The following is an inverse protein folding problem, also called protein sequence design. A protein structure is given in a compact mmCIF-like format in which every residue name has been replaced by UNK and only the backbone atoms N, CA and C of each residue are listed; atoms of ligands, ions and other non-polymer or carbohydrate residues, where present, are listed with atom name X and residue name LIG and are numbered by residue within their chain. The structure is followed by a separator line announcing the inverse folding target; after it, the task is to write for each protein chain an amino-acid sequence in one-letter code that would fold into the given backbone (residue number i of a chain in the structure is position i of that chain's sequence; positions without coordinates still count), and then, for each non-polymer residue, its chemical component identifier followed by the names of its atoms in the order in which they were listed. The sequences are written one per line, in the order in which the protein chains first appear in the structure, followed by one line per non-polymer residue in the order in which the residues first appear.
data_IF_528892819650
#
_entry.id   IF_528892819650
#
_cell.length_a   1.000
_cell.length_b   1.000
_cell.length_c   1.000
_cell.angle_alpha   90.00
_cell.angle_beta   90.00
_cell.angle_gamma   90.00
#
_symmetry.space_group_name_H-M   'P 1'
#
loop_
_entity.id
_entity.type
_entity.pdbx_description
1 polymer ?
#
# COMPACT_ATOMS: atom_id res chain seq x y z
N UNK A 1 -4.46 -17.62 -5.16
CA UNK A 1 -2.94 -17.68 -5.28
C UNK A 1 -2.96 -19.15 -5.39
N UNK A 2 -2.22 -20.10 -6.04
CA UNK A 2 -2.03 -21.53 -5.67
C UNK A 2 -0.33 -21.27 -4.63
N UNK A 3 -0.42 -22.07 -3.56
CA UNK A 3 0.50 -22.97 -2.19
C UNK A 3 1.70 -22.80 -3.38
N UNK A 4 2.07 -23.89 -4.21
CA UNK A 4 3.63 -23.65 -4.80
C UNK A 4 4.06 -22.34 -5.20
N UNK A 5 3.04 -21.38 -5.89
CA UNK A 5 3.59 -20.39 -6.71
C UNK A 5 3.75 -19.04 -5.38
N UNK A 6 2.96 -19.04 -4.31
CA UNK A 6 3.23 -18.80 -3.25
C UNK A 6 4.78 -18.76 -2.54
N UNK A 7 4.82 -20.48 -2.01
CA UNK A 7 5.99 -20.90 -1.61
C UNK A 7 7.05 -19.89 -2.58
N UNK A 8 6.99 -20.08 -3.89
CA UNK A 8 8.49 -19.93 -4.67
C UNK A 8 8.64 -18.31 -4.72
N UNK A 9 7.96 -17.46 -4.83
CA UNK A 9 7.28 -16.22 -4.50
C UNK A 9 8.49 -16.04 -3.04
N UNK A 10 7.76 -16.50 -2.32
CA UNK A 10 8.76 -16.02 -0.68
C UNK A 10 9.85 -16.51 -0.89
N UNK A 11 10.77 -17.77 -1.19
CA UNK A 11 12.16 -17.83 -1.46
C UNK A 11 12.79 -16.84 -1.98
N UNK A 12 12.19 -16.66 -3.38
CA UNK A 12 12.75 -15.69 -4.28
C UNK A 12 12.80 -14.13 -3.95
N UNK A 13 11.44 -13.78 -2.93
CA UNK A 13 11.19 -12.15 -2.82
C UNK A 13 11.79 -12.47 -1.04
N UNK A 14 12.34 -13.49 -0.27
CA UNK A 14 12.83 -13.50 1.23
C UNK A 14 11.64 -12.35 1.92
N UNK A 15 10.72 -12.96 1.86
CA UNK A 15 9.77 -12.16 2.72
C UNK A 15 8.33 -12.99 2.60
N UNK A 16 7.95 -12.77 3.60
CA UNK A 16 6.62 -13.89 4.28
C UNK A 16 5.59 -14.22 3.42
N UNK A 17 5.03 -15.44 3.13
CA UNK A 17 4.07 -15.93 2.29
C UNK A 17 2.61 -15.05 2.84
N UNK A 18 2.45 -14.63 4.04
CA UNK A 18 1.24 -13.65 3.88
C UNK A 18 1.61 -12.23 3.21
N UNK A 19 2.78 -11.78 3.31
CA UNK A 19 2.93 -10.46 2.27
C UNK A 19 3.25 -10.73 0.48
N UNK A 20 3.09 -11.77 0.11
CA UNK A 20 2.70 -12.21 -1.51
C UNK A 20 1.54 -12.72 -1.57
N UNK A 21 0.58 -13.27 -0.71
CA UNK A 21 -0.69 -13.28 -0.77
C UNK A 21 -1.46 -11.64 -0.56
N UNK A 22 -1.21 -10.72 0.23
CA UNK A 22 -1.64 -9.77 0.73
C UNK A 22 -0.97 -8.94 -0.90
N UNK A 23 -0.06 -8.60 -1.55
CA UNK A 23 0.05 -7.90 -2.61
C UNK A 23 -0.51 -8.04 -3.83
N UNK A 24 -1.29 -9.51 -4.17
CA UNK A 24 -1.57 -10.16 -5.48
C UNK A 24 -3.15 -9.96 -5.09
N UNK A 25 -3.88 -9.90 -3.74
CA UNK A 25 -5.34 -9.04 -3.28
C UNK A 25 -4.96 -7.60 -3.36
N UNK A 26 -4.21 -7.06 -3.04
CA UNK A 26 -4.06 -5.32 -3.12
C UNK A 26 -4.25 -5.24 -5.28
N UNK A 27 -2.98 -5.92 -5.77
CA UNK A 27 -3.37 -5.84 -7.25
C UNK A 27 -4.73 -5.79 -7.54
N UNK A 28 -5.24 -7.45 -7.17
CA UNK A 28 -6.86 -7.74 -7.51
C UNK A 28 -7.86 -6.21 -7.62
N UNK A 29 -8.03 -5.72 -6.44
CA UNK A 29 -8.27 -4.91 -5.96
C UNK A 29 -8.63 -3.28 -6.23
N UNK A 30 -6.89 -2.91 -6.58
CA UNK A 30 -6.86 -2.19 -7.48
C UNK A 30 -7.10 -2.17 -9.04
N UNK A 31 -6.83 -2.95 -9.41
CA UNK A 31 -7.28 -3.83 -10.80
C UNK A 31 -8.73 -3.21 -11.10
N UNK A 32 -9.35 -3.63 -10.55
CA UNK A 32 -10.77 -4.05 -10.15
C UNK A 32 -11.33 -2.41 -9.95
N UNK A 33 -10.98 -1.32 -9.23
CA UNK A 33 -10.97 -0.09 -9.26
C UNK A 33 -10.78 0.31 -10.23
N UNK A 34 -9.54 0.65 -10.83
CA UNK A 34 -9.36 1.52 -11.65
C UNK A 34 -9.94 0.95 -13.10
N UNK A 35 -9.46 -0.17 -13.65
CA UNK A 35 -10.77 -0.75 -14.58
C UNK A 35 -12.08 0.00 -14.55
N UNK A 36 -12.84 -0.17 -13.64
CA UNK A 36 -14.24 0.61 -13.35
C UNK A 36 -14.42 1.59 -13.69
N UNK A 37 -15.87 2.20 -14.06
CA UNK A 37 -16.00 3.53 -14.41
C UNK A 37 -16.03 4.73 -13.33
N UNK A 38 -15.69 3.90 -11.81
CA UNK A 38 -15.24 4.61 -10.37
C UNK A 38 -13.75 5.40 -10.79
N UNK A 39 -12.58 4.68 -11.26
CA UNK A 39 -11.49 4.59 -10.92
C UNK A 39 -11.02 5.81 -11.87
N UNK A 40 -11.48 6.96 -12.41
CA UNK A 40 -11.05 8.10 -12.61
C UNK A 40 -11.57 9.18 -11.29
N UNK A 41 -12.40 8.63 -10.72
CA UNK A 41 -12.64 9.73 -9.65
C UNK A 41 -11.80 9.49 -8.13
N UNK A 42 -10.27 7.99 -8.33
CA UNK A 42 -9.90 7.99 -7.19
C UNK A 42 -8.08 8.64 -7.83
N UNK A 43 -7.29 8.62 -7.18
CA UNK A 43 -6.20 8.83 -7.19
C UNK A 43 -5.55 7.82 -6.10
N UNK A 44 -4.55 6.90 -6.24
CA UNK A 44 -3.77 5.82 -5.34
C UNK A 44 -2.36 6.62 -4.72
N UNK A 45 -2.40 6.35 -3.49
CA UNK A 45 -1.17 7.01 -2.66
C UNK A 45 -0.53 6.17 -1.72
N UNK A 46 0.17 6.66 -0.77
CA UNK A 46 0.59 6.02 0.63
C UNK A 46 1.83 4.91 0.06
N UNK A 47 1.79 4.22 1.29
CA UNK A 47 2.97 3.22 1.19
C UNK A 47 3.02 2.39 0.17
N UNK A 48 2.05 1.76 -0.12
CA UNK A 48 1.59 0.95 -1.43
C UNK A 48 1.60 1.40 -2.64
N UNK A 49 1.31 2.45 -2.71
CA UNK A 49 1.57 3.16 -4.19
C UNK A 49 3.30 3.64 -4.46
N UNK A 50 3.90 3.75 -3.29
CA UNK A 50 5.46 4.24 -2.91
C UNK A 50 6.01 2.64 -3.58
N UNK A 51 5.51 1.30 -3.22
CA UNK A 51 5.77 0.45 -3.60
C UNK A 51 5.70 -0.39 -5.27
N UNK A 52 4.38 -0.50 -5.52
CA UNK A 52 3.88 -0.80 -6.84
C UNK A 52 4.12 0.06 -8.20
N UNK A 53 4.03 1.37 -7.62
CA UNK A 53 4.68 2.21 -8.96
C UNK A 53 6.56 2.47 -8.76
N UNK A 54 6.70 3.09 -7.64
CA UNK A 54 7.72 4.03 -7.93
C UNK A 54 8.93 3.22 -6.77
N UNK A 55 8.79 1.78 -6.90
CA UNK A 55 9.57 0.60 -6.67
C UNK A 55 10.25 0.65 -5.17
N UNK A 56 9.53 0.88 -4.49
CA UNK A 56 9.76 0.89 -2.91
C UNK A 56 10.06 -0.57 -2.71
N UNK A 57 11.36 -1.02 -1.86
CA UNK A 57 11.75 -2.03 -1.48
C UNK A 57 10.57 -2.54 -0.38
N UNK A 58 10.28 -2.07 0.20
CA UNK A 58 9.41 -2.46 0.92
C UNK A 58 7.58 -2.46 0.86
N UNK A 59 7.29 -3.81 1.10
CA UNK A 59 5.68 -4.10 1.29
C UNK A 59 5.28 -3.22 2.03
N UNK A 60 3.88 -3.17 1.72
CA UNK A 60 2.69 -2.42 2.68
C UNK A 60 1.38 -2.72 2.80
N UNK A 61 -0.01 -2.76 3.44
CA UNK A 61 -0.20 -3.17 3.71
C UNK A 61 -2.35 -2.75 3.68
N UNK A 62 -1.92 -1.48 3.41
CA UNK A 62 -3.06 -0.69 3.24
C UNK A 62 -3.41 -0.10 2.14
N UNK A 63 -4.46 0.57 1.46
CA UNK A 63 -4.59 0.99 -0.19
C UNK A 63 -5.28 2.17 0.23
N UNK A 64 -4.74 2.94 0.26
CA UNK A 64 -5.28 4.41 0.59
C UNK A 64 -5.20 4.96 -0.90
N UNK A 65 -6.64 6.05 -1.00
CA UNK A 65 -6.62 6.93 -2.02
C UNK A 65 -7.51 8.39 -1.45
N UNK A 66 -6.96 9.33 -2.93
CA UNK A 66 -7.67 10.45 -2.15
C UNK A 66 -8.64 10.32 -3.41
N UNK A 67 -10.22 11.04 -3.15
CA UNK A 67 -11.20 11.16 -4.24
C UNK A 67 -11.42 12.55 -4.74
N UNK A 68 -11.03 12.43 -6.30
CA UNK A 68 -10.76 14.37 -6.74
C UNK A 68 -11.83 14.30 -7.66
N UNK A 69 -12.81 13.48 -7.70
CA UNK A 69 -13.84 14.57 -8.59
C UNK A 69 -15.52 13.68 -7.43
N UNK A 70 -16.59 13.26 -8.84
CA UNK A 70 -17.36 12.45 -7.77
C UNK A 70 -17.05 11.31 -7.24
N UNK A 71 -17.50 11.50 -5.86
CA UNK A 71 -17.75 10.16 -4.97
C UNK A 71 -19.01 9.34 -4.88
N UNK A 72 -19.20 8.43 -5.34
CA UNK A 72 -20.45 7.39 -5.22
C UNK A 72 -20.38 6.30 -4.26
N UNK A 73 -20.62 6.18 -3.23
CA UNK A 73 -20.66 5.54 -2.43
C UNK A 73 -21.64 4.04 -2.68
N UNK A 74 -22.50 4.25 -2.73
CA UNK A 74 -23.41 3.04 -3.98
C UNK A 74 -22.36 2.06 -4.68
N UNK A 75 -22.11 3.15 -5.62
CA UNK A 75 -21.47 2.24 -6.34
C UNK A 75 -20.07 1.42 -6.06
N UNK A 76 -19.25 2.56 -5.13
CA UNK A 76 -17.91 1.70 -4.62
C UNK A 76 -18.43 0.48 -3.68
N UNK A 77 -19.39 0.75 -2.63
CA UNK A 77 -20.12 -0.49 -1.75
C UNK A 77 -20.33 -1.56 -2.96
N UNK A 78 -21.04 -1.72 -4.18
CA UNK A 78 -21.57 -2.53 -5.40
C UNK A 78 -19.79 -3.29 -5.70
N UNK A 79 -19.48 -2.41 -6.17
CA UNK A 79 -17.59 -2.80 -6.66
C UNK A 79 -17.07 -3.69 -5.88
N UNK A 80 -16.84 -3.58 -4.50
CA UNK A 80 -16.21 -3.97 -3.67
C UNK A 80 -16.59 -4.92 -2.98
N UNK A 81 -18.71 -5.74 -3.11
CA UNK A 81 -18.60 -6.80 -3.04
C UNK A 81 -18.56 -7.66 -4.04
N UNK A 82 -19.06 -7.15 -5.04
CA UNK A 82 -18.59 -7.83 -6.83
C UNK A 82 -17.30 -8.52 -6.54
N UNK A 83 -16.38 -7.55 -6.23
CA UNK A 83 -15.15 -8.21 -6.50
C UNK A 83 -14.53 -9.47 -4.99
N UNK A 84 -15.49 -8.87 -3.59
CA UNK A 84 -15.18 -10.12 -2.82
C UNK A 84 -15.73 -11.64 -3.11
N UNK A 85 -16.89 -11.20 -3.87
CA UNK A 85 -18.16 -12.32 -4.06
C UNK A 85 -16.80 -13.49 -5.45
N UNK A 86 -16.23 -12.30 -6.18
CA UNK A 86 -14.98 -13.60 -7.36
C UNK A 86 -14.30 -14.10 -6.75
N UNK A 87 -13.64 -14.32 -5.77
CA UNK A 87 -12.83 -14.92 -4.78
C UNK A 87 -13.38 -15.63 -3.45
N UNK A 88 -12.85 -16.90 -3.54
CA UNK A 88 -13.93 -17.24 -1.91
C UNK A 88 -13.00 -17.01 -1.02
N UNK A 89 -11.24 -16.66 -1.08
CA UNK A 89 -10.43 -16.63 -0.23
C UNK A 89 -10.72 -14.85 0.22
N UNK A 90 -10.95 -14.11 0.00
CA UNK A 90 -11.58 -13.14 -0.26
C UNK A 90 -13.27 -12.44 0.17
N UNK A 91 -12.78 -12.13 1.86
CA UNK A 91 -14.35 -11.36 2.19
C UNK A 91 -14.40 -9.97 2.78
N UNK A 92 -15.22 -9.58 1.83
CA UNK A 92 -15.61 -7.73 2.25
C UNK A 92 -16.29 -7.78 3.82
N UNK A 93 -15.48 -7.63 5.17
CA UNK A 93 -16.47 -7.69 6.21
C UNK A 93 -16.72 -6.57 6.81
N UNK A 94 -16.44 -4.94 5.90
CA UNK A 94 -17.24 -4.17 6.75
C UNK A 94 -17.17 -2.95 5.69
N UNK A 95 -17.83 -2.00 5.43
CA UNK A 95 -18.38 -0.91 4.96
C UNK A 95 -18.52 0.60 5.48
N UNK A 96 -17.56 1.70 5.89
CA UNK A 96 -17.64 2.40 6.80
C UNK A 96 -17.95 4.03 6.11
N UNK A 97 -19.10 4.74 5.84
CA UNK A 97 -18.54 6.26 5.70
C UNK A 97 -18.71 7.08 6.89
N UNK A 98 -17.40 7.46 6.64
CA UNK A 98 -17.20 8.67 8.10
C UNK A 98 -17.46 10.27 7.24
N UNK A 99 -17.35 11.31 8.01
CA UNK A 99 -17.43 12.53 7.98
C UNK A 99 -16.80 12.64 6.17
N UNK A 100 -15.17 12.69 5.96
CA UNK A 100 -14.37 12.43 5.76
C UNK A 100 -13.58 11.26 5.25
N UNK A 101 -13.94 10.23 5.14
CA UNK A 101 -13.09 8.90 4.92
C UNK A 101 -14.15 8.09 4.42
N UNK A 102 -14.12 7.48 3.17
CA UNK A 102 -14.50 5.87 3.39
C UNK A 102 -13.74 4.72 3.44
N UNK A 103 -14.21 3.65 4.50
CA UNK A 103 -13.25 2.85 4.76
C UNK A 103 -14.14 1.51 4.22
N UNK A 104 -13.17 0.29 3.99
CA UNK A 104 -13.59 -0.85 3.46
C UNK A 104 -12.56 -1.91 4.36
N UNK A 105 -12.71 -2.72 4.94
CA UNK A 105 -12.33 -3.68 5.34
C UNK A 105 -12.30 -5.04 4.79
N UNK A 106 -11.09 -5.90 4.56
CA UNK A 106 -11.13 -6.89 3.39
C UNK A 106 -10.84 -7.84 4.49
N UNK A 107 -11.30 -9.13 4.57
CA UNK A 107 -10.42 -10.32 5.18
C UNK A 107 -9.99 -11.53 3.99
N UNK A 108 -8.93 -11.36 3.96
CA UNK A 108 -8.03 -12.77 3.21
C UNK A 108 -7.58 -14.25 3.98
N UNK A 109 -8.36 -15.11 3.53
CA UNK A 109 -7.82 -16.57 3.98
C UNK A 109 -7.89 -17.69 3.01
N UNK A 110 -6.65 -17.76 2.83
CA UNK A 110 -6.05 -18.99 1.82
C UNK A 110 -5.75 -20.19 3.15
N UNK A 111 -6.41 -21.24 2.02
CA UNK A 111 -6.17 -22.50 3.09
C UNK A 111 -4.52 -23.28 3.90
N UNK A 112 -3.56 -22.61 2.68
CA UNK A 112 -2.58 -22.84 3.20
C UNK A 112 -1.73 -21.28 4.31
N UNK A 113 -2.22 -20.45 4.57
CA UNK A 113 -2.10 -20.07 5.17
C UNK A 113 -2.49 -19.96 6.77
N UNK A 114 -1.82 -19.78 7.67
CA UNK A 114 -2.00 -20.04 9.28
C UNK A 114 -2.98 -18.99 9.74
N UNK A 115 -2.62 -18.10 9.45
CA UNK A 115 -4.17 -17.33 10.22
C UNK A 115 -4.66 -16.01 8.66
N UNK A 116 -5.91 -15.54 8.73
CA UNK A 116 -6.61 -14.40 8.22
C UNK A 116 -5.88 -13.08 8.46
N UNK A 117 -5.44 -12.64 7.23
CA UNK A 117 -5.44 -11.25 7.32
C UNK A 117 -5.68 -9.84 6.71
N UNK A 118 -6.16 -8.95 7.34
CA UNK A 118 -7.12 -7.86 6.63
C UNK A 118 -6.04 -7.17 5.35
N UNK A 119 -6.66 -6.36 4.91
CA UNK A 119 -7.00 -5.60 3.86
C UNK A 119 -7.64 -4.19 3.53
N UNK A 120 -6.70 -3.69 3.90
CA UNK A 120 -7.63 -1.86 4.39
C UNK A 120 -8.08 -1.40 3.51
N UNK A 121 -8.91 -0.36 2.66
CA UNK A 121 -9.05 0.20 1.55
C UNK A 121 -9.50 1.84 2.15
N UNK A 122 -8.49 2.26 2.12
CA UNK A 122 -9.13 3.87 2.34
C UNK A 122 -9.31 5.13 1.51
N UNK A 123 -10.56 6.02 1.49
CA UNK A 123 -10.64 6.88 0.79
C UNK A 123 -10.93 7.89 1.49
N UNK A 124 -9.79 9.44 1.01
CA UNK A 124 -10.18 10.52 1.29
C UNK A 124 -11.05 11.33 0.93
N UNK A 125 -12.64 11.29 0.75
CA UNK A 125 -13.87 12.23 0.33
C UNK A 125 -13.53 13.75 0.99
N UNK A 126 -12.63 13.94 1.13
CA UNK A 126 -12.30 15.33 1.94
C UNK A 126 -12.19 16.20 0.49
N UNK A 127 -12.96 17.45 0.48
CA UNK A 127 -13.20 18.32 -0.67
C UNK A 127 -11.31 19.51 -0.99
N UNK A 128 -10.30 18.40 -1.35
CA UNK A 128 -8.99 19.11 -1.52
C UNK A 128 -8.97 18.91 -3.08
N UNK A 129 -8.50 20.05 -3.16
CA UNK A 129 -7.66 20.28 -5.18
C UNK A 129 -6.69 19.57 -5.43
N UNK A 130 -7.19 18.90 -6.11
CA UNK A 130 -5.86 18.22 -6.85
C UNK A 130 -5.58 17.86 -8.45
N UNK A 131 -4.23 18.81 -8.63
CA UNK A 131 -3.82 19.41 -9.97
C UNK A 131 -3.11 18.05 -10.57
N UNK A 132 -3.74 17.60 -11.64
CA UNK A 132 -3.41 16.47 -12.58
C UNK A 132 -2.03 17.43 -13.05
N UNK A 133 -0.87 16.24 -13.54
CA UNK A 133 0.15 16.54 -13.53
C UNK A 133 1.20 16.82 -12.82
N UNK A 134 1.03 17.38 -11.77
CA UNK A 134 1.80 18.10 -10.22
C UNK A 134 1.61 17.15 -9.29
N UNK A 135 0.34 17.37 -8.75
CA UNK A 135 -0.02 16.05 -7.26
C UNK A 135 -0.22 14.84 -7.82
N UNK A 136 -0.89 14.73 -8.79
CA UNK A 136 -0.77 13.08 -9.36
C UNK A 136 -0.53 12.74 -11.20
N UNK A 137 -0.65 11.89 -11.33
CA UNK A 137 -0.16 11.38 -13.14
C UNK A 137 -1.24 10.02 -12.93
N UNK A 138 -0.98 9.30 -14.75
CA UNK A 138 -1.64 8.40 -14.93
C UNK A 138 0.00 7.46 -15.34
N UNK A 139 0.02 6.39 -14.43
CA UNK A 139 1.36 5.23 -14.29
C UNK A 139 1.01 4.11 -14.16
N UNK A 140 1.98 2.99 -14.43
CA UNK A 140 1.58 1.88 -14.32
C UNK A 140 2.20 1.09 -13.12
N UNK A 141 0.99 0.44 -12.55
CA UNK A 141 1.07 -0.20 -10.90
C UNK A 141 2.23 -1.54 -11.59
N UNK A 142 2.53 -2.33 -10.99
CA UNK A 142 3.82 -3.71 -11.48
C UNK A 142 3.72 -4.02 -10.32
N UNK A 143 4.13 -5.58 -9.54
CA UNK A 143 3.81 -6.29 -8.82
C UNK A 143 5.04 -7.51 -9.04
N UNK A 144 6.11 -8.02 -8.03
CA UNK A 144 6.57 -8.87 -8.56
C UNK A 144 6.39 -10.02 -8.18
N UNK A 145 5.07 -9.95 -7.55
CA UNK A 145 4.03 -11.27 -6.43
C UNK A 145 3.32 -11.49 -8.31
N UNK A 146 3.02 -10.96 -8.93
CA UNK A 146 1.70 -10.69 -9.60
C UNK A 146 1.96 -10.87 -11.32
N UNK A 147 1.75 -11.37 -12.55
CA UNK A 147 1.37 -10.72 -13.88
C UNK A 147 0.38 -9.72 -14.29
N UNK A 148 -0.57 -9.33 -12.95
CA UNK A 148 -0.95 -7.91 -13.32
C UNK A 148 -0.54 -6.82 -12.98
N UNK A 149 -0.55 -6.10 -14.20
CA UNK A 149 -0.38 -4.75 -14.48
C UNK A 149 -1.51 -3.52 -14.60
N UNK A 150 -1.86 -2.79 -13.90
CA UNK A 150 -3.04 -1.47 -13.60
C UNK A 150 -2.66 -0.33 -14.27
N UNK A 151 -3.26 0.56 -14.99
CA UNK A 151 -3.02 1.57 -15.08
C UNK A 151 -3.74 2.70 -14.34
N UNK A 152 -3.27 3.45 -13.26
CA UNK A 152 -3.93 4.35 -12.75
C UNK A 152 -3.96 5.67 -12.14
N UNK A 153 -4.09 6.17 -11.88
CA UNK A 153 -3.75 7.82 -11.10
C UNK A 153 -3.56 7.73 -10.10
N UNK A 154 -2.26 8.01 -10.08
CA UNK A 154 -0.91 7.68 -8.37
C UNK A 154 -0.70 9.26 -8.34
N UNK A 155 -1.03 9.21 -7.63
CA UNK A 155 -0.38 10.45 -6.33
C UNK A 155 1.00 10.50 -6.60
N UNK A 156 1.81 11.89 -6.82
CA UNK A 156 3.09 12.25 -6.98
C UNK A 156 4.26 11.98 -6.14
N UNK A 157 5.65 11.83 -5.95
CA UNK A 157 6.47 11.96 -4.80
C UNK A 157 6.32 12.94 -3.16
N UNK A 158 6.49 13.75 -4.65
CA UNK A 158 6.31 15.24 -3.72
C UNK A 158 5.21 15.52 -2.83
N UNK A 159 3.62 14.74 -3.41
CA UNK A 159 2.52 14.94 -2.82
C UNK A 159 2.48 13.76 -1.63
N UNK A 160 2.49 12.61 -1.95
CA UNK A 160 3.03 11.58 -0.97
C UNK A 160 3.70 12.13 0.22
N UNK A 161 5.16 12.95 -0.13
CA UNK A 161 5.63 13.70 1.09
C UNK A 161 5.08 14.23 1.86
N UNK A 162 3.91 15.26 1.05
CA UNK A 162 3.39 16.58 2.17
C UNK A 162 2.30 15.61 2.67
N UNK A 163 1.81 14.99 2.27
CA UNK A 163 1.08 14.05 3.29
C UNK A 163 1.38 13.20 4.47
N UNK A 164 2.16 12.82 4.26
CA UNK A 164 3.56 11.92 5.31
C UNK A 164 3.85 12.62 6.25
N UNK A 165 4.41 14.45 5.97
CA UNK A 165 4.93 15.35 6.66
C UNK A 165 4.09 15.98 7.79
N UNK A 166 2.75 15.76 7.40
CA UNK A 166 1.11 15.83 8.36
C UNK A 166 1.09 15.20 9.73
N UNK A 167 1.96 13.68 9.23
CA UNK A 167 1.49 12.97 10.66
C UNK A 167 2.54 13.31 11.54
N UNK A 168 1.70 13.36 12.80
CA UNK A 168 2.45 13.43 14.30
C UNK A 168 1.64 12.60 15.46
N UNK A 169 3.01 11.91 16.07
CA UNK A 169 4.20 11.58 15.76
C UNK A 169 4.30 10.69 14.78
N UNK A 170 5.60 11.04 13.08
CA UNK A 170 6.12 10.31 12.81
C UNK A 170 6.10 8.98 12.60
N UNK A 171 5.69 7.76 12.04
CA UNK A 171 5.40 6.20 12.39
C UNK A 171 7.17 5.63 11.97
N UNK A 172 7.35 4.87 12.41
CA UNK A 172 8.48 4.62 11.80
C UNK A 172 8.84 4.05 10.24
N UNK A 173 7.88 3.44 9.77
CA UNK A 173 7.61 3.32 8.21
C UNK A 173 7.77 4.74 7.24
N UNK A 174 7.45 5.68 7.96
CA UNK A 174 7.15 7.57 7.39
C UNK A 174 8.57 8.04 7.20
N UNK A 175 9.52 7.35 8.29
CA UNK A 175 10.69 7.60 8.03
C UNK A 175 11.63 6.97 7.03
N UNK A 176 10.96 5.41 7.00
CA UNK A 176 11.87 5.03 5.75
C UNK A 176 11.22 5.48 4.64
N UNK A 177 9.89 5.96 4.26
CA UNK A 177 9.52 6.48 3.06
C UNK A 177 9.87 8.00 2.50
N UNK A 178 9.87 8.31 3.81
CA UNK A 178 10.69 9.80 3.63
C UNK A 178 12.07 9.76 3.10
N UNK A 179 13.34 9.00 3.84
CA UNK A 179 14.08 8.46 2.63
C UNK A 179 13.99 8.00 1.85
N UNK A 180 13.09 6.87 1.49
CA UNK A 180 12.85 6.31 0.22
C UNK A 180 12.94 7.50 -1.10
N UNK A 181 11.69 8.29 -1.10
CA UNK A 181 11.15 9.56 -1.61
C UNK A 181 12.07 10.94 -2.10
N UNK A 182 13.14 10.71 -0.83
CA UNK A 182 14.00 11.65 -1.02
C UNK A 182 14.85 11.07 -2.34
N UNK A 183 15.46 9.88 -2.06
CA UNK A 183 16.53 9.42 -2.94
C UNK A 183 15.58 9.80 -4.36
N UNK A 184 14.86 9.37 -4.70
CA UNK A 184 13.54 9.64 -5.78
C UNK A 184 13.61 10.46 -6.48
N UNK A 185 13.98 11.74 -5.59
CA UNK A 185 13.98 13.23 -5.87
C UNK A 185 14.90 13.54 -6.21
N UNK A 186 16.51 12.88 -5.52
CA UNK A 186 17.28 13.49 -5.85
C UNK A 186 18.33 13.88 -4.79
N UNK A 187 17.40 13.66 -3.49
CA UNK A 187 17.69 14.34 -2.23
C UNK A 187 18.52 13.50 -1.30
N UNK A 188 19.58 13.82 -0.73
CA UNK A 188 19.97 13.30 0.58
C UNK A 188 19.17 13.56 1.83
N UNK A 189 18.35 12.73 1.86
CA UNK A 189 17.99 12.35 3.51
C UNK A 189 17.95 11.39 4.30
N UNK A 190 18.35 11.65 5.70
CA UNK A 190 19.05 10.42 6.20
C UNK A 190 17.79 9.70 7.11
N UNK A 191 17.77 8.39 6.89
CA UNK A 191 17.01 7.52 7.61
C UNK A 191 17.09 7.45 8.98
N UNK A 192 16.33 8.51 9.38
CA UNK A 192 16.87 8.80 11.21
C UNK A 192 15.37 8.55 12.31
N UNK A 193 16.17 7.28 12.78
CA UNK A 193 15.45 6.24 13.88
C UNK A 193 15.60 7.09 15.39
N UNK A 194 16.28 8.29 15.61
CA UNK A 194 16.27 8.35 16.65
C UNK A 194 15.01 8.73 17.89
N UNK A 195 14.63 8.44 18.89
CA UNK A 195 13.77 8.44 19.60
C UNK A 195 12.88 7.42 19.76
N UNK A 196 13.06 6.68 18.65
CA UNK A 196 12.75 5.05 18.56
C UNK A 196 13.82 3.75 19.13
N UNK A 197 13.11 2.89 20.25
CA UNK A 197 13.85 1.73 20.62
C UNK A 197 13.78 0.44 19.36
N UNK A 198 15.52 0.75 19.33
CA UNK A 198 15.83 -0.58 18.01
C UNK A 198 15.19 -1.82 17.89
N UNK A 199 14.65 -2.33 19.03
CA UNK A 199 13.62 -3.51 18.71
C UNK A 199 12.51 -2.76 17.90
N UNK A 200 11.87 -2.17 18.52
CA UNK A 200 10.44 -1.41 18.04
C UNK A 200 10.63 -1.42 16.43
N UNK A 201 12.09 -0.44 16.06
CA UNK A 201 12.16 -0.51 14.62
C UNK A 201 12.23 -1.57 13.76
N UNK A 202 13.14 -2.77 14.34
CA UNK A 202 13.10 -3.89 13.72
C UNK A 202 12.02 -4.73 13.73
N UNK A 203 11.02 -4.45 14.82
CA UNK A 203 9.86 -5.30 14.55
C UNK A 203 8.58 -4.63 13.76
N UNK A 204 8.84 -3.25 13.32
CA UNK A 204 7.49 -2.60 12.67
C UNK A 204 8.72 -2.60 10.90
N UNK A 205 9.44 -2.49 10.65
CA UNK A 205 10.15 -2.79 9.45
C UNK A 205 10.38 -3.88 8.91
N UNK A 206 10.89 -5.23 9.34
CA UNK A 206 10.85 -6.30 8.98
C UNK A 206 10.04 -7.13 8.69
N UNK A 207 8.51 -6.80 9.12
CA UNK A 207 7.72 -7.29 8.05
C UNK A 207 7.54 -7.49 6.90
N UNK A 208 8.09 -6.00 6.88
CA UNK A 208 8.13 -5.03 5.34
C UNK A 208 8.93 -5.55 4.34
N UNK A 209 10.12 -6.15 5.00
CA UNK A 209 11.18 -5.92 4.31
C UNK A 209 11.82 -7.29 3.77
N UNK A 210 12.24 -7.62 2.62
CA UNK A 210 13.09 -8.56 2.22
C UNK A 210 14.15 -8.68 3.38
N UNK A 211 14.45 -10.17 3.07
CA UNK A 211 15.22 -10.94 4.38
C UNK A 211 17.23 -10.08 3.84
N UNK A 212 17.23 -9.93 3.05
CA UNK A 212 18.64 -9.06 2.64
C UNK A 212 18.36 -7.65 3.01
N UNK A 213 17.42 -7.10 2.53
CA UNK A 213 17.55 -5.74 2.96
C UNK A 213 17.71 -5.11 4.39
N UNK A 214 17.15 -6.31 5.29
CA UNK A 214 16.79 -6.31 6.23
C UNK A 214 18.53 -6.16 7.43
N UNK A 215 19.01 -6.99 6.82
CA UNK A 215 20.74 -6.79 7.55
C UNK A 215 21.60 -5.64 7.37
N UNK A 216 21.36 -4.47 5.82
CA UNK A 216 21.50 -3.66 5.57
C UNK A 216 21.04 -2.39 6.30
N UNK A 217 19.72 -2.18 6.87
CA UNK A 217 19.13 -1.63 7.90
C UNK A 217 19.73 -1.59 9.48
N UNK A 218 20.40 -2.72 9.62
CA UNK A 218 21.00 -2.44 10.90
C UNK A 218 21.73 -1.89 10.90
N UNK A 219 22.99 -1.34 10.44
CA UNK A 219 23.43 -0.28 10.36
C UNK A 219 23.08 1.04 10.54
N UNK A 220 21.56 1.51 10.19
CA UNK A 220 21.15 2.39 10.33
C UNK A 220 20.14 2.43 11.89
N UNK A 221 20.14 1.58 12.48
CA UNK A 221 19.55 1.70 13.71
C UNK A 221 20.04 2.50 14.70
N UNK A 222 19.44 2.66 15.65
CA UNK A 222 20.16 3.73 16.72
C UNK A 222 21.33 2.71 17.62
N UNK A 223 22.15 3.22 18.35
CA UNK A 223 23.03 2.43 18.57
C UNK A 223 22.17 2.45 20.10
N UNK A 224 21.71 1.32 20.78
CA UNK A 224 21.92 0.77 22.23
C UNK A 224 22.69 1.89 23.34
#
# INVERSE_FOLDING_TARGET
MNKQVAESLQKTLGISQEQVVREEYEMILLKQLFESRLGKSFVFKGGTALRLTYGSPRFSEDLDFSVVSEFDKEKLDRLLRTVADQYEALKLVETIQKTYTYFALFRVKEDFLSQAFPIKFEASVRPVSWERGKDYELLVLSSKVTNLTVLAQVASLERIEEEKRGIEPPRIRDIFDMWFIGQKLGRISPMDFRGFEPRVVRRDLYKFLPEKDKRLIEQWLPKQ
#
